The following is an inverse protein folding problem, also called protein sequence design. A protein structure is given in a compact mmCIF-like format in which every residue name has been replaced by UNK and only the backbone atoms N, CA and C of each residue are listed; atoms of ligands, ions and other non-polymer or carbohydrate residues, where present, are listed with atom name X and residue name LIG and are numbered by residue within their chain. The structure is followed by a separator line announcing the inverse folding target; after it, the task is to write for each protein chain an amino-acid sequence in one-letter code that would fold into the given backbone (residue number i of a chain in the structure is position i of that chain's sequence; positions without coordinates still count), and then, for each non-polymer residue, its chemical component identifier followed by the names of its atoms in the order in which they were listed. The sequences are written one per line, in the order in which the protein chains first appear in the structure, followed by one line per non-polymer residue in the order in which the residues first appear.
data_IF_214916706409
#
_entry.id   IF_214916706409
#
_cell.length_a   1.000
_cell.length_b   1.000
_cell.length_c   1.000
_cell.angle_alpha   90.00
_cell.angle_beta   90.00
_cell.angle_gamma   90.00
#
_symmetry.space_group_name_H-M   'P 1'
#
loop_
_entity.id
_entity.type
_entity.pdbx_description
1 polymer ?
#
# COMPACT_ATOMS: atom_id res chain seq x y z
N UNK A 1 16.89 -24.98 26.44
CA UNK A 1 16.95 -25.70 25.27
C UNK A 1 16.20 -24.57 23.91
N UNK A 2 16.70 -23.92 23.16
CA UNK A 2 16.12 -22.77 22.51
C UNK A 2 16.92 -23.46 21.14
N UNK A 3 15.39 -23.74 20.34
CA UNK A 3 15.09 -24.29 19.47
C UNK A 3 15.69 -22.91 18.70
N UNK A 4 16.60 -22.77 17.37
CA UNK A 4 17.41 -21.59 16.66
C UNK A 4 16.83 -22.14 15.17
N UNK A 5 15.77 -22.17 14.40
CA UNK A 5 15.47 -22.16 12.87
C UNK A 5 16.44 -22.37 12.40
N UNK A 6 17.08 -23.32 11.05
CA UNK A 6 18.04 -23.31 10.48
C UNK A 6 17.65 -22.48 8.86
N UNK A 7 18.63 -21.66 8.32
CA UNK A 7 17.83 -20.97 7.41
C UNK A 7 18.16 -21.57 6.03
N UNK A 8 17.06 -21.68 5.61
CA UNK A 8 16.90 -22.28 3.83
C UNK A 8 16.75 -20.89 3.07
N UNK A 9 17.72 -21.31 2.21
CA UNK A 9 17.41 -21.02 0.61
C UNK A 9 17.45 -19.67 0.27
N UNK A 10 18.77 -19.00 -0.13
CA UNK A 10 18.91 -17.53 -1.18
C UNK A 10 18.02 -16.57 -0.40
N UNK A 11 19.49 -15.90 0.12
CA UNK A 11 19.39 -14.19 -0.31
C UNK A 11 18.95 -13.27 0.53
N UNK A 12 17.79 -13.40 1.85
CA UNK A 12 17.59 -12.64 2.77
C UNK A 12 18.44 -13.07 4.08
N UNK A 13 18.75 -11.52 4.62
CA UNK A 13 19.81 -11.78 5.78
C UNK A 13 18.04 -11.19 6.68
N UNK A 14 17.80 -12.51 6.94
CA UNK A 14 16.63 -12.41 8.03
C UNK A 14 17.39 -11.77 9.06
N UNK A 15 16.80 -10.24 9.85
CA UNK A 15 16.81 -9.38 10.74
C UNK A 15 16.14 -9.59 11.82
N UNK A 16 16.24 -10.58 12.57
CA UNK A 16 15.49 -11.09 13.96
C UNK A 16 14.69 -9.30 14.48
N UNK A 17 13.68 -8.90 14.49
CA UNK A 17 13.20 -8.00 15.67
C UNK A 17 12.12 -8.60 16.52
N UNK A 18 12.76 -8.00 17.32
CA UNK A 18 11.40 -8.38 18.79
C UNK A 18 10.67 -7.35 19.59
N UNK A 19 9.34 -7.15 19.14
CA UNK A 19 8.33 -6.31 19.99
C UNK A 19 7.78 -6.74 20.92
N UNK A 20 7.52 -6.17 21.81
CA UNK A 20 6.88 -6.26 23.35
C UNK A 20 5.89 -5.33 23.34
N UNK A 21 4.88 -5.94 23.59
CA UNK A 21 3.59 -4.96 24.42
C UNK A 21 4.02 -4.44 25.33
N UNK A 22 3.98 -3.65 26.14
CA UNK A 22 3.37 -3.36 27.67
C UNK A 22 2.06 -3.06 28.29
N UNK A 23 0.90 -3.48 27.62
CA UNK A 23 -0.44 -3.08 28.02
C UNK A 23 -1.08 -4.33 27.19
N UNK A 24 -2.26 -4.81 26.94
CA UNK A 24 -3.02 -5.33 26.55
C UNK A 24 -3.13 -4.28 25.12
N UNK A 25 -2.50 -5.19 24.04
CA UNK A 25 -2.12 -4.50 22.70
C UNK A 25 -2.95 -5.48 21.51
N UNK A 26 -3.60 -4.74 20.48
CA UNK A 26 -3.94 -5.58 19.59
C UNK A 26 -3.04 -4.91 18.10
N UNK A 27 -2.84 -5.65 18.00
CA UNK A 27 -1.08 -5.39 16.80
C UNK A 27 -1.39 -6.08 15.78
N UNK A 28 -1.28 -5.09 14.32
CA UNK A 28 -1.03 -6.26 13.02
C UNK A 28 0.63 -5.68 12.25
N UNK A 29 1.35 -6.53 12.07
CA UNK A 29 2.52 -6.23 11.64
C UNK A 29 2.75 -6.65 10.05
N UNK A 30 2.99 -5.56 9.28
CA UNK A 30 2.91 -5.71 7.70
C UNK A 30 4.44 -5.39 7.17
N UNK A 31 4.79 -6.86 6.29
CA UNK A 31 5.93 -6.01 5.64
C UNK A 31 5.65 -7.21 4.23
N UNK A 32 6.84 -6.84 3.33
CA UNK A 32 7.52 -7.79 2.36
C UNK A 32 8.43 -6.98 1.69
N UNK A 33 8.98 -7.47 0.06
CA UNK A 33 9.62 -6.66 -0.42
C UNK A 33 9.75 -5.78 -0.76
N UNK A 34 10.61 -4.67 -1.04
CA UNK A 34 10.39 -3.37 -1.82
C UNK A 34 9.78 -2.89 -2.75
N UNK A 35 8.48 -2.69 -3.69
CA UNK A 35 7.94 -2.38 -4.45
C UNK A 35 8.64 -1.32 -5.59
N UNK A 36 9.67 -0.86 -5.02
CA UNK A 36 10.38 0.55 -5.45
C UNK A 36 9.75 1.93 -5.36
N UNK A 37 10.54 2.87 -6.11
CA UNK A 37 9.28 3.94 -6.35
C UNK A 37 7.99 4.16 -6.22
N UNK A 38 6.91 4.82 -6.01
CA UNK A 38 5.40 4.96 -6.42
C UNK A 38 5.29 6.82 -6.24
N UNK A 39 4.51 7.34 -7.09
CA UNK A 39 4.10 8.21 -6.94
C UNK A 39 2.28 8.04 -6.42
N UNK A 40 2.14 8.87 -5.34
CA UNK A 40 1.04 9.12 -4.58
C UNK A 40 0.47 10.88 -4.87
N UNK A 41 -0.81 10.61 -5.38
CA UNK A 41 -1.80 11.56 -5.72
C UNK A 41 -2.93 11.58 -5.04
N UNK A 42 -3.70 12.00 -4.29
CA UNK A 42 -4.77 11.57 -3.95
C UNK A 42 -5.16 10.15 -4.20
N UNK A 43 -6.49 9.42 -4.54
CA UNK A 43 -6.57 7.84 -4.21
C UNK A 43 -5.48 7.33 -5.52
N UNK A 44 -4.70 8.12 -6.40
CA UNK A 44 -3.80 7.27 -7.20
C UNK A 44 -2.57 7.12 -7.32
N UNK A 45 -2.04 6.32 -7.26
CA UNK A 45 -0.52 5.15 -7.01
C UNK A 45 -0.01 4.56 -8.57
N UNK A 46 0.78 5.46 -8.80
CA UNK A 46 1.81 4.67 -10.26
C UNK A 46 3.43 4.85 -10.05
N UNK A 47 3.94 4.39 -10.81
CA UNK A 47 5.19 4.74 -11.00
C UNK A 47 5.75 5.51 -12.50
N UNK A 48 4.86 5.97 -12.54
CA UNK A 48 4.96 6.94 -13.61
C UNK A 48 3.96 8.20 -13.33
N UNK A 49 4.46 9.86 -13.36
CA UNK A 49 3.80 10.61 -12.62
C UNK A 49 2.45 11.29 -14.03
N UNK A 50 2.98 10.29 -15.63
CA UNK A 50 2.25 11.10 -16.42
C UNK A 50 1.07 10.23 -16.65
N UNK A 51 0.75 9.29 -15.74
CA UNK A 51 -0.54 8.13 -15.42
C UNK A 51 -1.32 9.07 -14.58
N UNK A 52 -0.99 9.26 -13.44
CA UNK A 52 -1.39 10.32 -12.30
C UNK A 52 -2.20 11.53 -12.57
N UNK A 53 -1.68 12.11 -13.46
CA UNK A 53 -2.14 13.52 -14.44
C UNK A 53 -3.22 12.77 -15.22
N UNK A 54 -2.71 11.61 -16.10
CA UNK A 54 -3.92 10.99 -16.93
C UNK A 54 -5.14 10.31 -16.09
N UNK A 55 -4.65 10.04 -14.86
CA UNK A 55 -6.31 9.76 -13.96
C UNK A 55 -6.89 10.79 -13.26
N UNK A 56 -6.06 11.86 -13.11
CA UNK A 56 -6.69 13.10 -12.71
C UNK A 56 -7.87 13.40 -13.38
N UNK A 57 -7.11 13.54 -14.62
CA UNK A 57 -8.08 14.53 -15.92
C UNK A 57 -9.48 13.54 -15.57
N UNK A 58 -9.22 12.28 -15.71
CA UNK A 58 -10.30 11.33 -16.47
C UNK A 58 -10.94 11.34 -15.12
N UNK A 59 -10.69 11.10 -13.90
CA UNK A 59 -11.50 11.77 -12.73
C UNK A 59 -12.55 12.72 -12.98
N UNK A 60 -11.78 14.22 -13.12
CA UNK A 60 -12.70 15.30 -12.73
C UNK A 60 -13.83 15.18 -14.62
N UNK A 61 -13.24 14.48 -15.64
CA UNK A 61 -13.99 14.42 -16.79
C UNK A 61 -15.42 13.05 -16.47
N UNK A 62 -15.62 12.49 -14.83
CA UNK A 62 -15.88 11.29 -14.80
C UNK A 62 -16.21 10.04 -15.70
N UNK A 63 -14.54 10.12 -16.17
CA UNK A 63 -14.73 9.20 -17.24
C UNK A 63 -14.08 7.75 -16.53
N UNK A 64 -14.33 7.27 -15.03
CA UNK A 64 -14.24 6.35 -14.70
C UNK A 64 -15.72 5.45 -14.34
N UNK A 65 -15.82 4.45 -14.36
CA UNK A 65 -17.08 3.39 -13.61
C UNK A 65 -17.94 4.25 -12.67
N UNK A 66 -18.89 4.03 -12.85
CA UNK A 66 -20.19 4.72 -12.19
C UNK A 66 -20.04 3.37 -10.86
N UNK A 67 -20.32 3.73 -9.92
CA UNK A 67 -21.03 2.79 -8.94
C UNK A 67 -22.63 2.93 -8.83
N UNK A 68 -22.83 1.64 -8.77
CA UNK A 68 -24.53 1.54 -8.65
C UNK A 68 -25.20 1.77 -7.45
N UNK A 69 -26.20 3.01 -7.42
CA UNK A 69 -26.31 3.13 -6.31
C UNK A 69 -25.53 4.12 -5.38
N UNK A 70 -24.66 5.15 -6.40
CA UNK A 70 -23.67 6.07 -5.82
C UNK A 70 -23.35 7.60 -6.61
N UNK A 71 -24.59 7.51 -7.57
CA UNK A 71 -24.06 8.27 -8.74
C UNK A 71 -24.20 9.25 -8.73
N UNK A 72 -24.52 10.08 -7.37
CA UNK A 72 -24.84 11.39 -6.97
C UNK A 72 -23.42 11.75 -6.40
N UNK A 73 -22.53 10.79 -5.92
CA UNK A 73 -21.42 11.21 -4.20
C UNK A 73 -20.05 11.14 -4.83
N UNK A 74 -19.75 12.37 -6.26
CA UNK A 74 -18.61 12.87 -6.26
C UNK A 74 -17.80 13.35 -5.85
N UNK A 75 -16.34 13.13 -5.25
CA UNK A 75 -15.62 13.59 -4.47
C UNK A 75 -14.67 14.52 -5.18
N UNK A 76 -14.84 15.65 -5.51
CA UNK A 76 -13.59 16.42 -6.62
C UNK A 76 -12.00 16.71 -5.94
N UNK A 77 -11.07 16.61 -6.65
CA UNK A 77 -9.54 16.20 -6.09
C UNK A 77 -9.59 18.12 -5.69
N UNK A 78 -8.39 17.23 -4.75
CA UNK A 78 -8.33 18.98 -3.97
C UNK A 78 -7.66 20.47 -4.68
#
# INVERSE_FOLDING_TARGET
MALYPRPIGRGFTAKLLTVTAQSDTRLVIIGGASLGPRYIDWNFVATDKNLIETAKQRWQQQQFPSIPGDADDFIPLP
#
